data_IF_606986837275
#
_entry.id   IF_606986837275
#
_cell.length_a   1.000
_cell.length_b   1.000
_cell.length_c   1.000
_cell.angle_alpha   90.00
_cell.angle_beta   90.00
_cell.angle_gamma   90.00
#
_symmetry.space_group_name_H-M   'P 1'
#
loop_
_entity.id
_entity.type
_entity.pdbx_description
1 polymer ?
#
# COMPACT_ATOMS: atom_id res chain seq x y z
N UNK A 1 -1.21 -0.20 -12.13
CA UNK A 1 -2.67 -0.10 -11.77
C UNK A 1 -1.62 1.73 -11.44
N UNK A 2 -1.64 2.32 -12.47
CA UNK A 2 -0.53 3.18 -12.97
C UNK A 2 -0.83 4.61 -11.73
N UNK A 3 -1.86 4.50 -10.40
CA UNK A 3 -2.20 5.16 -9.63
C UNK A 3 -1.76 4.83 -7.82
N UNK A 4 -1.87 3.51 -8.01
CA UNK A 4 -1.02 2.68 -6.65
C UNK A 4 0.59 3.13 -6.38
N UNK A 5 1.14 3.45 -7.29
CA UNK A 5 2.91 3.81 -6.99
C UNK A 5 2.26 5.10 -5.94
N UNK A 6 1.96 6.32 -6.93
CA UNK A 6 1.19 7.50 -6.66
C UNK A 6 1.27 7.61 -4.82
N UNK A 7 -0.28 6.78 -4.75
CA UNK A 7 -0.31 6.16 -3.78
C UNK A 7 0.25 6.46 -2.45
N UNK A 8 0.70 5.08 -3.23
CA UNK A 8 1.65 3.86 -1.95
C UNK A 8 2.65 5.23 -1.49
N UNK A 9 3.18 6.22 -2.33
CA UNK A 9 3.85 6.82 -2.23
C UNK A 9 3.77 7.57 -0.87
N UNK A 10 3.09 8.55 -1.58
CA UNK A 10 2.35 9.97 -0.63
C UNK A 10 1.86 9.06 0.80
N UNK A 11 1.45 8.24 0.77
CA UNK A 11 0.71 7.17 1.89
C UNK A 11 2.21 7.23 3.05
N UNK A 12 3.15 6.64 2.21
CA UNK A 12 4.02 6.02 3.23
C UNK A 12 5.63 7.47 3.75
N UNK A 13 5.03 8.81 2.42
CA UNK A 13 6.01 9.60 2.66
C UNK A 13 5.18 10.77 4.30
N UNK A 14 3.95 10.06 4.69
CA UNK A 14 3.14 11.00 5.68
C UNK A 14 3.54 9.83 6.79
N UNK A 15 4.34 8.94 6.66
CA UNK A 15 4.64 8.03 8.16
C UNK A 15 5.37 8.53 9.06
N UNK A 16 5.79 8.38 10.21
CA UNK A 16 6.55 9.05 10.88
C UNK A 16 8.10 7.93 10.20
N UNK A 17 9.05 8.83 10.34
CA UNK A 17 9.98 8.20 9.73
C UNK A 17 10.89 7.18 9.61
N UNK A 18 11.17 6.89 10.79
CA UNK A 18 11.30 5.29 11.46
C UNK A 18 10.36 4.00 11.18
N UNK A 19 8.83 4.75 10.55
CA UNK A 19 8.06 3.53 10.06
C UNK A 19 8.66 3.31 8.59
N UNK A 20 8.54 4.56 8.20
CA UNK A 20 8.76 4.45 6.56
C UNK A 20 9.36 3.18 5.91
N UNK A 21 10.34 2.54 6.54
CA UNK A 21 10.74 1.20 6.04
C UNK A 21 10.61 0.37 6.61
N UNK A 22 9.57 -0.04 7.68
CA UNK A 22 8.77 -1.35 8.12
C UNK A 22 8.01 -1.15 7.12
N UNK A 23 6.63 -0.20 6.80
CA UNK A 23 5.56 0.04 5.82
C UNK A 23 6.08 -0.47 4.61
N UNK A 24 7.25 0.30 4.04
CA UNK A 24 7.83 -0.96 2.84
C UNK A 24 8.19 -2.08 2.62
N UNK A 25 8.94 -2.60 3.41
CA UNK A 25 9.19 -4.04 3.82
C UNK A 25 7.55 -4.86 3.93
N UNK A 26 7.25 -4.46 4.96
CA UNK A 26 5.83 -5.23 4.83
C UNK A 26 4.60 -5.23 4.06
N UNK A 27 4.58 -4.06 3.01
CA UNK A 27 4.34 -4.57 1.36
C UNK A 27 4.89 -4.76 0.90
N UNK A 28 5.99 -5.35 0.21
CA UNK A 28 6.73 -5.91 -0.38
C UNK A 28 6.54 -8.07 0.23
N UNK A 29 6.18 -7.74 1.08
CA UNK A 29 6.31 -8.90 1.85
C UNK A 29 4.70 -9.87 1.67
N UNK A 30 4.22 -9.03 2.15
CA UNK A 30 2.61 -9.26 1.45
C UNK A 30 2.41 -9.45 0.09
N UNK A 31 2.78 -8.31 -0.55
CA UNK A 31 3.38 -8.70 -2.17
C UNK A 31 3.40 -9.80 -3.01
N UNK A 32 4.67 -10.41 -2.42
CA UNK A 32 5.46 -11.37 -2.32
C UNK A 32 4.82 -12.95 -2.26
N UNK A 33 4.53 -12.93 -0.81
CA UNK A 33 3.43 -13.92 -0.04
C UNK A 33 2.17 -14.16 -1.15
N UNK A 34 1.54 -13.21 -1.76
CA UNK A 34 0.27 -13.53 -2.27
C UNK A 34 0.74 -13.75 -3.67
N UNK A 35 1.51 -13.21 -4.49
CA UNK A 35 1.93 -13.68 -5.53
C UNK A 35 1.99 -15.07 -5.61
N UNK A 36 3.24 -15.40 -4.74
CA UNK A 36 3.59 -16.73 -5.00
C UNK A 36 2.39 -17.92 -4.53
N UNK A 37 1.33 -17.25 -3.87
CA UNK A 37 0.08 -18.32 -3.21
C UNK A 37 -1.03 -18.40 -4.31
N UNK A 38 -0.74 -17.33 -5.69
CA UNK A 38 -1.86 -17.56 -6.49
C UNK A 38 -1.08 -18.72 -7.75
N UNK A 39 -2.15 -19.14 -9.12
CA UNK A 39 -1.57 -19.48 -10.36
C UNK A 39 -0.47 -18.15 -11.01
N UNK A 40 -0.50 -18.49 -11.57
CA UNK A 40 0.79 -17.65 -12.60
C UNK A 40 -0.12 -17.66 -13.80
N UNK A 41 -1.50 -16.66 -13.39
CA UNK A 41 -2.44 -15.90 -14.33
C UNK A 41 -2.00 -14.08 -14.02
N UNK A 42 -2.83 -13.45 -15.46
CA UNK A 42 -2.85 -12.23 -15.54
C UNK A 42 -3.24 -11.48 -13.83
N UNK A 43 -3.95 -12.15 -13.47
CA UNK A 43 -5.11 -11.49 -12.63
C UNK A 43 -4.00 -11.59 -11.23
N UNK A 44 -2.63 -12.22 -11.12
CA UNK A 44 -2.06 -12.39 -9.99
C UNK A 44 -1.45 -11.22 -9.54
N UNK A 45 -1.08 -10.68 -10.59
CA UNK A 45 -0.44 -8.98 -9.98
C UNK A 45 -1.34 -8.09 -9.26
N UNK A 46 -2.44 -7.74 -9.81
CA UNK A 46 -3.22 -7.28 -9.34
C UNK A 46 -3.97 -7.74 -7.91
N UNK A 47 -4.14 -9.10 -7.73
CA UNK A 47 -4.12 -9.69 -6.96
C UNK A 47 -3.18 -8.97 -5.75
N UNK A 48 -2.09 -9.12 -5.87
CA UNK A 48 -0.97 -9.18 -5.18
C UNK A 48 -0.67 -7.43 -4.77
N UNK A 49 -1.01 -6.71 -5.46
CA UNK A 49 -1.05 -5.09 -4.70
C UNK A 49 -2.42 -5.13 -4.18
N UNK A 50 -3.19 -5.67 -4.27
CA UNK A 50 -4.56 -5.23 -3.81
C UNK A 50 -4.58 -5.63 -2.13
N UNK A 51 -3.87 -6.98 -1.84
CA UNK A 51 -3.46 -7.56 -1.07
C UNK A 51 -2.59 -6.99 -0.02
N UNK A 52 -1.75 -6.17 -0.74
CA UNK A 52 -0.47 -5.28 -0.06
C UNK A 52 -1.30 -3.92 0.17
N UNK A 53 -1.40 -3.31 -0.79
CA UNK A 53 -2.51 -2.08 -0.45
C UNK A 53 -3.47 -2.02 0.65
N UNK A 54 -4.00 -3.03 0.90
CA UNK A 54 -4.50 -2.96 2.35
C UNK A 54 -4.31 -3.11 3.19
N UNK A 55 -2.78 -4.11 3.40
CA UNK A 55 -2.20 -4.07 4.53
C UNK A 55 -1.62 -2.75 5.20
N UNK A 56 -0.79 -2.17 3.81
CA UNK A 56 -0.32 -0.43 4.15
C UNK A 56 -1.25 0.03 4.14
N UNK A 57 -2.85 0.22 3.80
CA UNK A 57 -3.57 1.45 4.54
C UNK A 57 -3.76 0.60 5.70
N UNK A 58 -3.87 -0.30 6.63
CA UNK A 58 -4.49 -0.61 7.90
C UNK A 58 -3.32 -0.18 8.22
N UNK A 59 -1.75 -0.45 8.54
CA UNK A 59 -0.70 -0.23 8.85
C UNK A 59 -0.48 1.71 9.01
N UNK A 60 -1.01 2.33 8.09
CA UNK A 60 -1.09 3.71 8.32
C UNK A 60 -2.03 4.25 8.91
N UNK A 61 -3.25 3.76 8.64
CA UNK A 61 -4.55 3.90 10.00
C UNK A 61 -4.42 4.41 11.33
N UNK A 62 -3.06 2.74 11.67
CA UNK A 62 -3.48 2.98 12.96
C UNK A 62 -2.03 3.81 13.48
N UNK A 63 -1.01 4.40 12.63
CA UNK A 63 -0.08 5.31 13.08
C UNK A 63 -0.36 6.61 12.60
N UNK A 64 -1.20 7.46 11.78
CA UNK A 64 -1.58 8.44 11.70
C UNK A 64 -3.08 8.69 11.50
N UNK A 65 -3.81 8.26 11.52
CA UNK A 65 -5.79 8.06 11.86
C UNK A 65 -6.16 7.79 10.25
N UNK A 66 -7.00 7.14 10.24
CA UNK A 66 -8.06 6.58 9.19
C UNK A 66 -8.32 8.20 8.74
N UNK A 67 -8.78 9.70 8.58
CA UNK A 67 -8.90 10.73 8.16
C UNK A 67 -8.04 11.00 8.04
N UNK A 68 -6.74 11.10 8.30
CA UNK A 68 -5.47 11.33 7.55
C UNK A 68 -4.92 10.42 6.21
N UNK A 69 -5.08 8.94 6.02
CA UNK A 69 -5.18 8.27 5.42
C UNK A 69 -5.88 8.54 4.18
N UNK A 70 -8.00 8.72 4.29
CA UNK A 70 -8.49 8.77 3.44
C UNK A 70 -8.17 10.24 2.83
N UNK A 71 -7.31 11.51 3.08
CA UNK A 71 -7.02 12.77 2.84
C UNK A 71 -5.99 12.26 1.73
N UNK A 72 -5.19 11.41 2.49
CA UNK A 72 -3.84 11.20 1.67
C UNK A 72 -4.50 10.60 0.41
N UNK A 73 -5.38 9.63 0.16
CA UNK A 73 -5.83 8.84 -0.99
C UNK A 73 -6.61 9.38 -1.70
N UNK A 74 -7.43 10.42 -0.94
CA UNK A 74 -8.06 11.51 -2.20
C UNK A 74 -7.19 12.33 -3.31
N UNK A 75 -6.38 12.63 -2.24
CA UNK A 75 -5.26 13.99 -3.36
C UNK A 75 -4.27 13.12 -4.09
N UNK A 76 -4.07 11.91 -3.85
CA UNK A 76 -2.95 10.95 -4.64
C UNK A 76 -4.19 10.51 -6.37
N UNK A 77 -5.48 10.33 -5.92
CA UNK A 77 -6.05 10.05 -6.99
C UNK A 77 -6.78 11.15 -7.70
N UNK A 78 -6.31 12.28 -6.99
CA UNK A 78 -6.92 13.49 -7.88
C UNK A 78 -6.30 13.98 -9.06
N UNK A 79 -6.64 14.54 -9.92
CA UNK A 79 -5.69 14.69 -11.36
C UNK A 79 -5.77 16.03 -11.02
#
# INVERSE_FOLDING_TARGET
>A
LKNDAAWNNALIAQLPWSKQQQARDGYKRVFNETWESLPDDQRRENAAARAANIRLRGFAEKLIGRQVVDRITAQATKR
#
